data_IF_733350254806
#
_entry.id   IF_733350254806
#
_cell.length_a   1.000
_cell.length_b   1.000
_cell.length_c   1.000
_cell.angle_alpha   90.00
_cell.angle_beta   90.00
_cell.angle_gamma   90.00
#
_symmetry.space_group_name_H-M   'P 1'
#
loop_
_entity.id
_entity.type
_entity.pdbx_description
1 polymer ?
#
# COMPACT_ATOMS: atom_id res chain seq x y z
N UNK A 1 12.14 64.11 0.94
CA UNK A 1 11.62 62.56 0.64
C UNK A 1 12.29 61.27 -0.54
N UNK A 2 13.97 61.99 -1.05
CA UNK A 2 15.25 61.01 -1.86
C UNK A 2 15.74 60.38 -0.92
N UNK A 3 16.18 60.91 0.62
CA UNK A 3 16.42 59.60 1.36
C UNK A 3 15.89 58.59 1.97
N UNK A 4 14.51 58.45 1.83
CA UNK A 4 13.86 57.38 2.53
C UNK A 4 14.02 55.90 1.24
N UNK A 5 13.61 56.42 -0.44
CA UNK A 5 13.44 55.47 -1.33
C UNK A 5 14.72 54.28 -1.40
N UNK A 6 16.16 54.71 -1.07
CA UNK A 6 16.63 53.52 -0.71
C UNK A 6 16.91 52.32 -0.08
N UNK A 7 16.55 53.47 1.41
CA UNK A 7 15.97 52.38 2.46
C UNK A 7 14.83 51.51 2.16
N UNK A 8 13.78 51.86 1.64
CA UNK A 8 12.65 51.30 1.43
C UNK A 8 12.96 49.84 0.20
N UNK A 9 13.66 50.36 -0.75
CA UNK A 9 14.43 49.64 -1.76
C UNK A 9 14.50 48.44 -1.47
N UNK A 10 15.32 48.11 -0.49
CA UNK A 10 16.29 47.53 0.10
C UNK A 10 15.93 46.97 1.45
N UNK A 11 14.14 47.51 1.66
CA UNK A 11 13.81 46.53 2.73
C UNK A 11 12.57 45.41 2.01
N UNK A 12 12.22 45.63 0.31
CA UNK A 12 11.47 44.72 -0.58
C UNK A 12 12.00 43.85 -1.17
N UNK A 13 12.96 44.09 -1.28
CA UNK A 13 14.07 42.69 -1.88
C UNK A 13 14.37 41.74 -0.47
N UNK A 14 13.11 40.40 -0.97
CA UNK A 14 13.34 39.38 -0.17
C UNK A 14 13.24 38.04 -1.57
N UNK A 15 14.63 37.29 -1.58
CA UNK A 15 14.98 36.12 -2.27
C UNK A 15 14.41 34.63 -1.58
N UNK A 16 13.71 34.41 -2.62
CA UNK A 16 12.81 33.31 -2.26
C UNK A 16 13.28 32.08 -2.83
N UNK A 17 13.84 31.15 -2.45
CA UNK A 17 13.94 29.67 -3.12
C UNK A 17 13.19 29.05 -4.07
N UNK A 18 13.26 28.65 -5.35
CA UNK A 18 12.59 28.13 -6.60
C UNK A 18 11.44 27.02 -5.86
N UNK A 19 11.53 26.41 -5.01
CA UNK A 19 10.09 25.86 -4.68
C UNK A 19 9.52 26.13 -3.46
N UNK A 20 9.35 27.60 -3.54
CA UNK A 20 8.37 28.73 -2.38
C UNK A 20 7.47 29.54 -3.41
N UNK A 21 6.37 29.04 -3.67
CA UNK A 21 5.52 30.53 -4.37
C UNK A 21 5.00 30.79 -3.01
N UNK A 22 5.02 32.44 -3.52
CA UNK A 22 4.21 33.39 -2.90
C UNK A 22 2.87 33.22 -3.52
N UNK A 23 2.17 33.19 -2.35
CA UNK A 23 0.54 33.55 -3.05
C UNK A 23 0.35 35.26 -2.08
N UNK A 24 -0.43 35.44 -2.72
CA UNK A 24 -0.78 37.00 -2.59
C UNK A 24 -1.99 37.07 -2.07
N UNK A 25 -3.05 37.20 -1.49
CA UNK A 25 -3.95 37.41 -1.25
C UNK A 25 -5.11 39.16 -1.23
N UNK A 26 -5.29 39.28 -2.15
CA UNK A 26 -5.72 40.42 -2.75
C UNK A 26 -6.33 40.56 -3.97
N UNK A 27 -7.68 40.49 -3.93
CA UNK A 27 -8.86 39.74 -4.85
C UNK A 27 -8.89 40.70 -6.14
N UNK A 28 -7.32 40.93 -6.64
CA UNK A 28 -7.22 41.27 -8.05
C UNK A 28 -5.67 40.42 -8.74
N UNK A 29 -6.52 40.01 -9.98
CA UNK A 29 -5.46 39.00 -10.51
C UNK A 29 -4.58 39.73 -11.34
N UNK A 30 -3.70 40.31 -10.60
CA UNK A 30 -2.89 41.05 -11.11
C UNK A 30 -1.34 40.23 -11.34
N UNK A 31 -1.28 39.83 -12.20
CA UNK A 31 0.01 39.26 -13.20
C UNK A 31 1.25 40.26 -13.22
N UNK A 32 1.70 40.42 -11.87
CA UNK A 32 3.26 40.65 -11.68
C UNK A 32 4.00 39.88 -12.37
N UNK A 33 5.03 40.37 -13.33
CA UNK A 33 6.03 39.91 -14.20
C UNK A 33 7.00 39.08 -13.01
N UNK A 34 6.68 38.15 -13.77
CA UNK A 34 7.97 37.13 -13.11
C UNK A 34 9.21 37.18 -13.77
N UNK A 35 9.97 37.76 -12.90
CA UNK A 35 11.44 38.06 -13.59
C UNK A 35 11.67 36.19 -13.52
N UNK A 36 12.22 35.76 -14.55
CA UNK A 36 12.81 34.31 -14.15
C UNK A 36 14.18 34.43 -13.19
N UNK A 37 14.12 34.93 -12.02
CA UNK A 37 14.68 34.10 -10.81
C UNK A 37 14.49 34.72 -9.58
N UNK A 38 13.97 33.93 -8.85
CA UNK A 38 13.71 33.69 -7.50
C UNK A 38 13.32 34.58 -6.59
N UNK A 39 13.45 36.04 -7.49
CA UNK A 39 12.99 37.77 -6.64
C UNK A 39 11.19 37.88 -6.55
N UNK A 40 11.10 37.90 -5.08
CA UNK A 40 9.59 38.64 -5.65
C UNK A 40 9.42 40.03 -4.54
N UNK A 41 9.33 41.13 -5.03
CA UNK A 41 9.20 42.35 -4.83
C UNK A 41 7.52 42.48 -3.77
N UNK A 42 7.92 42.48 -2.44
CA UNK A 42 6.82 42.67 -1.86
C UNK A 42 6.79 44.20 -1.35
N UNK A 43 5.20 44.64 -1.16
CA UNK A 43 5.64 45.73 -0.47
C UNK A 43 4.88 45.69 0.98
N UNK A 44 5.56 46.05 2.56
CA UNK A 44 5.31 45.62 3.36
C UNK A 44 4.05 46.35 3.88
N UNK A 45 3.53 46.71 3.04
CA UNK A 45 2.39 47.57 3.86
C UNK A 45 0.89 47.00 3.38
N UNK A 46 0.72 46.69 2.29
CA UNK A 46 -0.01 45.98 1.49
C UNK A 46 -0.71 44.49 1.39
N UNK A 47 1.31 44.16 0.80
CA UNK A 47 0.79 42.30 0.69
C UNK A 47 1.18 41.36 2.03
N UNK A 48 0.65 40.69 1.61
CA UNK A 48 0.42 39.80 3.29
C UNK A 48 0.95 38.33 1.97
N UNK A 49 2.44 37.92 2.38
CA UNK A 49 2.93 36.94 1.98
C UNK A 49 2.78 35.40 2.71
N UNK A 50 2.18 34.57 2.24
CA UNK A 50 1.85 33.38 2.70
C UNK A 50 3.27 32.06 2.08
N UNK A 51 3.38 31.43 2.89
CA UNK A 51 4.92 30.75 2.54
C UNK A 51 4.07 29.16 2.49
N UNK A 52 4.01 28.84 1.13
CA UNK A 52 3.82 27.27 0.82
C UNK A 52 4.47 26.47 0.36
N UNK A 53 4.87 25.30 1.35
CA UNK A 53 5.73 23.81 0.84
C UNK A 53 5.13 23.10 0.06
N UNK A 54 5.77 22.81 -1.66
CA UNK A 54 5.08 22.43 -2.83
C UNK A 54 5.85 20.73 -2.65
N UNK A 55 6.31 20.30 -1.37
CA UNK A 55 7.24 19.25 -1.50
C UNK A 55 5.81 18.38 -0.65
N UNK A 56 6.53 16.85 -1.30
CA UNK A 56 5.21 15.62 -0.26
C UNK A 56 5.95 15.43 1.08
N UNK A 57 4.72 15.91 1.74
CA UNK A 57 4.29 15.52 3.21
C UNK A 57 3.63 14.95 3.44
N UNK A 58 3.74 13.99 4.89
CA UNK A 58 2.91 12.83 5.42
C UNK A 58 1.59 13.25 5.95
N UNK A 59 0.80 13.03 5.96
CA UNK A 59 0.16 12.82 7.22
C UNK A 59 -0.45 11.27 7.50
N UNK A 60 -0.56 11.55 8.57
CA UNK A 60 -0.69 9.97 9.51
C UNK A 60 -2.25 10.55 10.17
N UNK A 61 -3.08 9.49 9.85
CA UNK A 61 -4.53 9.26 9.94
C UNK A 61 -4.74 8.74 11.58
N UNK A 62 -5.32 9.48 12.17
CA UNK A 62 -5.63 8.70 13.55
C UNK A 62 -6.66 7.42 13.78
N UNK A 63 -5.80 6.49 15.09
CA UNK A 63 -6.53 5.55 15.06
C UNK A 63 -7.85 5.66 14.74
N UNK A 64 -8.59 4.66 13.80
CA UNK A 64 -10.31 4.65 13.78
C UNK A 64 -10.68 3.26 14.03
N UNK A 65 -11.67 3.55 15.13
CA UNK A 65 -12.52 1.78 15.17
C UNK A 65 -13.61 2.17 14.35
N UNK A 66 -13.61 1.05 13.06
CA UNK A 66 -14.71 0.71 12.14
C UNK A 66 -15.44 -0.91 12.72
N UNK A 67 -16.47 -0.77 12.13
CA UNK A 67 -17.61 -1.69 11.64
C UNK A 67 -17.21 -2.16 9.91
N UNK A 68 -16.42 -3.22 10.26
CA UNK A 68 -16.34 -3.58 8.69
C UNK A 68 -17.79 -4.60 8.43
N UNK A 69 -18.27 -4.86 6.95
CA UNK A 69 -19.37 -5.30 5.98
C UNK A 69 -19.42 -6.69 7.29
N UNK A 70 -18.78 -7.52 7.56
CA UNK A 70 -19.28 -8.60 8.16
C UNK A 70 -19.50 -8.56 9.58
N UNK A 71 -19.59 -7.32 10.41
CA UNK A 71 -20.14 -6.83 11.60
C UNK A 71 -18.84 -7.00 13.02
N UNK A 72 -17.84 -7.16 11.90
CA UNK A 72 -16.16 -7.10 12.95
C UNK A 72 -15.87 -5.71 12.91
N UNK A 73 -15.71 -5.69 14.67
CA UNK A 73 -15.04 -3.95 15.28
C UNK A 73 -13.67 -3.99 14.75
N UNK A 74 -13.43 -3.21 14.22
CA UNK A 74 -11.41 -3.10 13.84
C UNK A 74 -10.62 -1.94 14.06
N UNK A 75 -9.92 -1.88 14.62
CA UNK A 75 -9.09 -0.38 14.77
C UNK A 75 -8.19 -0.22 13.12
N UNK A 76 -8.15 0.68 12.18
CA UNK A 76 -7.02 1.15 11.37
C UNK A 76 -6.69 2.06 11.13
N UNK A 77 -5.39 1.96 10.92
CA UNK A 77 -4.46 3.52 11.20
C UNK A 77 -4.02 3.37 9.61
N UNK A 78 -3.43 4.22 8.99
CA UNK A 78 -3.22 4.57 7.57
C UNK A 78 -1.98 6.08 7.13
N UNK A 79 -1.57 6.12 6.25
CA UNK A 79 -0.97 7.84 5.98
C UNK A 79 -1.32 7.73 4.82
N UNK A 80 -1.08 9.08 4.11
CA UNK A 80 -1.64 9.95 3.36
C UNK A 80 -0.45 10.29 2.79
N UNK A 81 0.02 10.35 1.70
CA UNK A 81 1.19 10.84 1.35
C UNK A 81 0.56 11.82 -0.19
N UNK A 82 0.91 13.38 0.48
CA UNK A 82 0.32 14.56 -0.78
C UNK A 82 1.22 15.56 -0.46
N UNK A 83 0.96 16.36 -2.25
CA UNK A 83 2.09 17.42 -2.16
C UNK A 83 0.96 18.88 -3.00
N UNK A 84 0.95 19.39 -2.65
CA UNK A 84 0.27 21.23 -3.18
C UNK A 84 1.18 20.86 -4.55
N UNK A 85 -0.10 21.08 -5.97
CA UNK A 85 0.53 20.89 -7.20
C UNK A 85 0.08 23.04 -7.24
N UNK A 86 -1.07 23.30 -6.44
CA UNK A 86 -1.25 24.48 -7.00
C UNK A 86 -1.49 25.46 -5.52
N UNK A 87 -0.50 26.32 -5.53
CA UNK A 87 -0.28 26.72 -3.99
C UNK A 87 -1.63 27.71 -4.05
N UNK A 88 -2.08 28.56 -5.16
CA UNK A 88 -3.14 29.70 -5.28
C UNK A 88 -4.73 28.68 -4.70
N UNK A 89 -4.56 27.72 -5.97
CA UNK A 89 -5.69 26.84 -5.44
C UNK A 89 -6.03 26.44 -3.38
N UNK A 90 -5.06 26.23 -3.28
CA UNK A 90 -4.85 25.54 -1.53
C UNK A 90 -5.08 26.90 -1.07
N UNK A 91 -4.75 27.93 -1.41
CA UNK A 91 -4.67 28.91 -0.38
C UNK A 91 -5.98 29.68 -0.59
N UNK A 92 -6.55 29.68 -1.47
CA UNK A 92 -7.63 30.16 -1.75
C UNK A 92 -9.21 29.30 -1.33
N UNK A 93 -9.04 28.16 -1.41
CA UNK A 93 -10.12 26.87 -1.45
C UNK A 93 -9.99 26.54 0.38
N UNK A 94 -8.97 26.50 1.01
CA UNK A 94 -8.61 25.93 2.45
C UNK A 94 -7.65 26.41 3.10
N UNK A 95 -8.44 26.97 4.20
CA UNK A 95 -7.44 27.88 5.39
C UNK A 95 -6.08 27.00 5.90
N UNK A 96 -7.12 25.07 6.30
CA UNK A 96 -5.54 24.41 6.76
C UNK A 96 -5.83 23.29 5.46
N UNK A 97 -4.36 23.10 5.03
CA UNK A 97 -4.61 21.96 4.14
C UNK A 97 -4.31 20.76 4.45
N UNK A 98 -3.48 20.69 5.64
CA UNK A 98 -3.03 19.25 6.53
C UNK A 98 -4.20 19.03 7.17
N UNK A 99 -4.95 19.53 8.18
CA UNK A 99 -6.73 19.37 8.95
C UNK A 99 -7.21 18.94 7.56
N UNK A 100 -7.51 19.95 7.04
CA UNK A 100 -8.65 19.16 5.64
C UNK A 100 -8.78 18.16 5.03
N UNK A 101 -7.10 17.60 5.05
CA UNK A 101 -6.93 16.25 3.96
C UNK A 101 -7.23 15.34 5.24
N UNK A 102 -6.76 15.59 6.26
CA UNK A 102 -6.75 15.06 7.71
C UNK A 102 -8.31 13.83 7.71
N UNK A 103 -9.57 15.14 7.74
CA UNK A 103 -10.33 14.71 8.05
C UNK A 103 -10.85 14.41 7.09
N UNK A 104 -10.32 14.50 5.64
CA UNK A 104 -11.23 14.12 4.49
C UNK A 104 -10.49 12.59 4.07
N UNK A 105 -9.55 12.04 4.44
CA UNK A 105 -8.60 10.61 4.71
C UNK A 105 -9.81 9.99 5.67
N UNK A 106 -9.73 10.49 6.73
CA UNK A 106 -10.50 9.83 7.76
C UNK A 106 -11.88 8.92 7.16
N UNK A 107 -12.29 10.37 6.64
CA UNK A 107 -13.54 9.36 6.54
C UNK A 107 -14.08 8.86 5.42
N UNK A 108 -13.02 9.06 3.96
CA UNK A 108 -13.08 7.98 3.19
C UNK A 108 -12.35 6.76 3.70
N UNK A 109 -11.26 6.86 4.26
CA UNK A 109 -10.66 5.36 4.92
C UNK A 109 -12.11 4.48 5.71
N UNK A 110 -12.66 5.61 6.09
CA UNK A 110 -14.02 4.73 7.29
C UNK A 110 -15.11 3.95 6.00
N UNK A 111 -15.16 5.07 5.16
CA UNK A 111 -16.41 4.67 3.54
C UNK A 111 -15.74 3.59 3.36
N UNK A 112 -14.70 3.31 2.55
CA UNK A 112 -14.06 2.14 1.75
C UNK A 112 -13.60 1.07 3.01
N UNK A 113 -13.11 1.50 3.83
CA UNK A 113 -13.14 -0.19 4.85
C UNK A 113 -14.63 -0.55 5.45
N UNK A 114 -15.42 0.23 5.25
CA UNK A 114 -16.91 -0.14 5.73
C UNK A 114 -17.83 -0.69 5.25
N UNK A 115 -17.26 -0.63 3.87
CA UNK A 115 -17.93 -1.69 2.56
C UNK A 115 -17.11 -2.94 2.52
N UNK A 116 -16.12 -3.17 3.09
CA UNK A 116 -15.19 -4.18 2.82
C UNK A 116 -15.41 -5.15 4.07
N UNK A 117 -14.85 -6.77 3.33
CA UNK A 117 -15.15 -7.42 4.42
C UNK A 117 -13.98 -7.53 5.34
N UNK A 118 -13.40 -8.37 6.31
CA UNK A 118 -11.75 -8.38 7.11
C UNK A 118 -11.22 -9.00 6.76
N UNK A 119 -11.65 -10.38 5.55
CA UNK A 119 -10.77 -10.81 4.96
C UNK A 119 -10.04 -10.11 3.61
N UNK A 120 -10.79 -9.48 3.24
CA UNK A 120 -10.08 -8.68 1.90
C UNK A 120 -9.48 -7.50 2.71
N UNK A 121 -9.94 -6.72 3.48
CA UNK A 121 -9.01 -5.87 4.34
C UNK A 121 -7.49 -6.30 4.55
N UNK A 122 -7.33 -7.84 4.75
CA UNK A 122 -6.12 -7.93 5.21
C UNK A 122 -5.67 -8.71 4.20
N UNK A 123 -6.02 -9.66 3.08
CA UNK A 123 -5.90 -10.00 1.71
C UNK A 123 -5.07 -9.06 1.14
N UNK A 124 -6.18 -8.30 0.32
CA UNK A 124 -6.05 -6.92 -0.57
C UNK A 124 -5.66 -5.33 0.19
N UNK A 125 -4.75 -5.28 0.77
CA UNK A 125 -4.64 -4.31 1.59
C UNK A 125 -3.98 -3.12 0.33
N UNK A 126 -3.61 -3.73 -0.60
CA UNK A 126 -3.03 -2.92 -2.03
C UNK A 126 -3.90 -2.26 -2.77
N UNK A 127 -5.18 -2.99 -3.00
CA UNK A 127 -5.94 -2.87 -4.01
C UNK A 127 -7.12 -1.80 -2.99
N UNK A 128 -6.99 -2.03 -2.05
CA UNK A 128 -7.79 -1.10 -0.88
C UNK A 128 -6.96 0.14 -0.86
N UNK A 129 -5.95 0.27 -0.96
CA UNK A 129 -5.28 1.07 -0.93
C UNK A 129 -5.19 1.89 -1.90
N UNK A 130 -5.19 1.21 -3.25
CA UNK A 130 -5.33 2.07 -4.59
C UNK A 130 -6.83 2.72 -4.56
N UNK A 131 -7.55 2.61 -4.20
CA UNK A 131 -9.37 2.40 -4.29
C UNK A 131 -9.81 3.96 -3.36
N UNK A 132 -8.42 3.92 -2.06
CA UNK A 132 -8.80 4.97 -1.70
C UNK A 132 -8.15 6.23 -2.07
N UNK A 133 -6.60 6.00 -2.37
CA UNK A 133 -5.98 6.73 -3.23
C UNK A 133 -6.94 7.60 -4.59
N UNK A 134 -7.48 7.02 -5.17
CA UNK A 134 -8.40 7.11 -6.02
C UNK A 134 -9.53 8.35 -5.79
N UNK A 135 -9.70 7.65 -5.26
CA UNK A 135 -10.97 8.46 -4.70
C UNK A 135 -10.82 9.59 -3.58
N UNK A 136 -9.44 9.78 -3.36
CA UNK A 136 -9.02 10.99 -2.33
C UNK A 136 -8.45 11.95 -3.53
N UNK A 137 -7.61 11.71 -4.07
CA UNK A 137 -6.89 12.63 -5.23
C UNK A 137 -8.21 13.37 -6.04
N UNK A 138 -9.33 12.20 -6.70
CA UNK A 138 -10.05 13.27 -7.13
C UNK A 138 -10.98 13.83 -5.97
N UNK A 139 -11.31 13.61 -5.29
CA UNK A 139 -11.62 14.97 -3.93
C UNK A 139 -10.74 16.05 -3.66
N UNK A 140 -9.18 15.99 -3.61
CA UNK A 140 -8.55 16.91 -3.55
C UNK A 140 -8.08 17.96 -4.53
N UNK A 141 -7.73 17.39 -6.07
CA UNK A 141 -7.95 17.95 -7.09
C UNK A 141 -8.47 19.18 -7.22
N UNK A 142 -9.81 19.77 -6.42
CA UNK A 142 -10.44 21.23 -6.65
C UNK A 142 -9.80 22.14 -5.99
N UNK A 143 -9.10 21.37 -4.52
CA UNK A 143 -8.06 22.01 -3.71
C UNK A 143 -6.83 22.26 -3.99
N UNK A 144 -6.43 21.95 -5.10
CA UNK A 144 -4.61 21.78 -5.74
C UNK A 144 -3.94 21.44 -4.99
N UNK A 145 -4.50 19.93 -4.76
CA UNK A 145 -3.84 18.94 -4.10
C UNK A 145 -3.94 17.67 -4.99
N UNK A 146 -2.48 17.08 -4.93
CA UNK A 146 -2.27 15.87 -5.16
C UNK A 146 -1.86 14.79 -4.60
N UNK A 147 -2.76 13.63 -4.66
CA UNK A 147 -2.43 12.67 -3.54
C UNK A 147 -0.99 11.65 -4.47
N UNK A 148 0.02 11.60 -3.70
CA UNK A 148 0.74 10.32 -4.29
C UNK A 148 0.40 9.02 -3.99
N UNK A 149 0.55 8.39 -2.63
CA UNK A 149 0.22 7.17 -2.59
C UNK A 149 -1.03 7.40 -0.76
N UNK A 150 -1.10 5.77 -0.70
CA UNK A 150 -2.26 5.77 0.52
C UNK A 150 -1.15 4.53 0.95
N UNK A 151 -0.75 4.82 2.29
CA UNK A 151 -0.67 3.28 3.13
C UNK A 151 -1.60 3.08 4.00
N UNK A 152 -1.89 1.51 3.85
CA UNK A 152 -2.70 0.91 5.43
C UNK A 152 -1.09 0.46 6.19
N UNK A 153 -1.53 1.19 7.43
CA UNK A 153 -0.46 0.77 8.52
C UNK A 153 -0.67 -0.39 9.11
N UNK A 154 -1.64 -0.30 10.28
CA UNK A 154 -2.12 -1.42 10.76
C UNK A 154 -3.33 -1.70 10.93
N UNK A 155 -3.83 -3.17 11.01
CA UNK A 155 -5.47 -3.30 11.15
C UNK A 155 -5.33 -4.24 12.50
N UNK A 156 -5.17 -3.94 13.54
CA UNK A 156 -6.04 -4.30 14.89
C UNK A 156 -7.45 -5.16 15.08
N UNK A 157 -7.27 -6.17 15.48
CA UNK A 157 -8.42 -6.73 15.83
C UNK A 157 -8.92 -7.16 17.27
N UNK A 158 -9.96 -7.26 18.00
CA UNK A 158 -9.96 -7.51 19.42
C UNK A 158 -9.55 -9.20 19.43
N UNK A 159 -8.60 -9.05 20.64
CA UNK A 159 -7.66 -10.40 21.34
C UNK A 159 -9.04 -11.38 20.92
N UNK A 160 -9.85 -11.16 21.48
CA UNK A 160 -11.02 -12.56 21.61
C UNK A 160 -10.93 -12.95 20.19
N UNK A 161 -11.49 -12.84 18.61
CA UNK A 161 -11.69 -12.73 18.20
C UNK A 161 -10.84 -13.05 16.94
N UNK A 162 -9.33 -12.33 17.28
CA UNK A 162 -8.13 -12.78 17.05
C UNK A 162 -7.86 -14.57 16.83
N UNK A 163 -8.19 -14.95 18.33
CA UNK A 163 -7.80 -15.96 18.71
C UNK A 163 -9.11 -17.15 18.01
N UNK A 164 -10.27 -16.74 17.93
CA UNK A 164 -11.19 -17.93 17.54
C UNK A 164 -10.71 -17.87 15.86
N UNK A 165 -10.54 -16.57 15.02
CA UNK A 165 -10.06 -16.82 13.87
C UNK A 165 -8.55 -17.69 13.67
N UNK A 166 -8.10 -17.52 14.31
CA UNK A 166 -6.51 -18.55 14.57
C UNK A 166 -6.91 -19.85 14.61
N UNK A 167 -8.25 -20.00 15.55
CA UNK A 167 -8.31 -21.18 15.88
C UNK A 167 -8.98 -22.18 14.57
N UNK A 168 -9.57 -21.31 13.49
CA UNK A 168 -10.67 -21.50 12.60
C UNK A 168 -9.48 -21.53 11.15
N UNK A 169 -8.88 -20.75 11.08
CA UNK A 169 -7.87 -20.75 10.25
C UNK A 169 -6.38 -21.97 10.10
N UNK A 170 -6.52 -22.22 11.72
CA UNK A 170 -5.65 -23.72 11.57
C UNK A 170 -6.70 -24.95 11.06
N UNK A 171 -7.51 -25.22 11.64
CA UNK A 171 -8.51 -26.45 11.37
C UNK A 171 -9.16 -26.54 9.99
N UNK A 172 -8.98 -25.01 9.01
CA UNK A 172 -9.49 -24.97 7.78
C UNK A 172 -8.40 -25.83 7.13
N UNK A 173 -7.23 -24.64 6.98
CA UNK A 173 -5.44 -25.25 6.77
C UNK A 173 -5.11 -26.50 7.05
N UNK A 174 -5.41 -27.29 7.81
CA UNK A 174 -5.46 -29.20 8.40
C UNK A 174 -6.15 -29.94 7.28
N UNK A 175 -7.64 -29.41 7.15
CA UNK A 175 -8.78 -30.05 6.57
C UNK A 175 -8.22 -29.99 4.83
N UNK A 176 -8.08 -29.07 4.39
CA UNK A 176 -7.31 -28.57 3.29
C UNK A 176 -6.12 -29.13 2.55
N UNK A 177 -5.33 -29.58 3.75
CA UNK A 177 -3.64 -30.15 3.76
C UNK A 177 -4.22 -31.95 3.69
N UNK A 178 -5.03 -32.36 4.52
CA UNK A 178 -5.43 -33.96 4.33
C UNK A 178 -6.21 -33.95 3.09
N UNK A 179 -7.00 -32.88 2.27
CA UNK A 179 -7.58 -33.11 1.13
C UNK A 179 -6.44 -33.38 -0.09
N UNK A 180 -5.45 -32.46 0.56
CA UNK A 180 -4.70 -32.30 -1.11
C UNK A 180 -3.50 -33.59 -0.60
N UNK A 181 -3.24 -34.25 0.57
CA UNK A 181 -2.60 -35.40 0.83
C UNK A 181 -3.39 -36.40 0.11
N UNK A 182 -4.46 -36.56 0.38
CA UNK A 182 -5.27 -37.61 -0.27
C UNK A 182 -5.17 -37.26 -1.93
N UNK A 183 -5.58 -36.59 -2.35
CA UNK A 183 -5.47 -36.30 -3.94
C UNK A 183 -4.08 -36.45 -4.53
N UNK A 184 -2.82 -36.49 -3.81
CA UNK A 184 -2.03 -36.49 -4.12
C UNK A 184 -1.76 -38.09 -4.32
N UNK A 185 -2.08 -38.35 -3.11
CA UNK A 185 -1.86 -40.10 -2.81
C UNK A 185 -3.07 -40.92 -4.07
N UNK A 186 -3.91 -40.29 -4.37
CA UNK A 186 -4.92 -40.74 -5.92
C UNK A 186 -4.08 -40.58 -6.58
N UNK A 187 -3.56 -39.36 -7.33
CA UNK A 187 -2.61 -39.15 -8.64
C UNK A 187 -1.40 -39.70 -8.37
N UNK A 188 -0.74 -40.00 -7.62
CA UNK A 188 0.13 -41.08 -7.58
C UNK A 188 0.37 -42.39 -7.93
N UNK A 189 -0.95 -42.92 -7.05
CA UNK A 189 -1.30 -44.10 -7.67
C UNK A 189 -2.25 -44.52 -9.16
N UNK A 190 -2.26 -43.43 -9.49
CA UNK A 190 -3.02 -43.59 -10.70
C UNK A 190 -1.67 -43.50 -11.71
N UNK A 191 -0.51 -42.43 -11.55
CA UNK A 191 0.65 -42.53 -12.21
C UNK A 191 1.35 -44.13 -12.19
N UNK A 192 1.52 -44.49 -11.07
CA UNK A 192 1.67 -45.71 -10.80
C UNK A 192 1.14 -47.10 -11.22
N UNK A 193 -0.17 -47.09 -11.90
CA UNK A 193 -0.62 -47.86 -12.39
C UNK A 193 -0.46 -47.39 -14.06
N UNK A 194 -0.44 -46.82 -14.87
CA UNK A 194 -0.05 -46.52 -15.74
C UNK A 194 0.98 -47.15 -16.12
N UNK A 195 1.91 -46.48 -15.35
CA UNK A 195 3.77 -47.29 -15.57
C UNK A 195 3.81 -48.61 -15.07
N UNK A 196 2.88 -49.20 -14.45
CA UNK A 196 2.75 -50.56 -14.10
C UNK A 196 2.20 -51.30 -14.96
N UNK A 197 1.09 -50.79 -15.96
CA UNK A 197 0.73 -51.31 -17.14
C UNK A 197 1.92 -51.20 -18.39
N UNK A 198 2.33 -50.07 -18.65
CA UNK A 198 3.28 -50.45 -19.51
C UNK A 198 4.65 -51.04 -19.63
N UNK A 199 5.19 -51.27 -18.11
CA UNK A 199 6.26 -52.07 -17.42
C UNK A 199 5.33 -53.63 -17.92
N UNK A 200 4.37 -54.01 -17.80
CA UNK A 200 3.77 -55.33 -18.24
C UNK A 200 3.52 -55.51 -19.73
N UNK A 201 3.26 -54.90 -20.30
CA UNK A 201 3.47 -54.52 -22.09
C UNK A 201 4.84 -55.13 -22.58
N UNK A 202 6.11 -55.00 -21.32
CA UNK A 202 7.03 -55.34 -21.76
C UNK A 202 7.96 -56.62 -20.99
N UNK A 203 8.41 -57.75 -21.04
CA UNK A 203 8.84 -58.21 -19.80
C UNK A 203 10.44 -57.81 -19.75
N UNK A 204 10.89 -57.48 -20.64
CA UNK A 204 12.40 -56.76 -20.29
C UNK A 204 12.37 -55.42 -19.90
N UNK A 205 11.70 -54.78 -19.69
CA UNK A 205 11.19 -53.34 -18.66
C UNK A 205 11.87 -53.75 -17.64
N UNK A 206 11.08 -54.47 -17.11
CA UNK A 206 10.97 -54.83 -15.36
C UNK A 206 12.27 -55.41 -15.47
N UNK A 207 12.93 -56.13 -15.89
CA UNK A 207 14.47 -56.57 -15.78
C UNK A 207 15.26 -55.39 -15.79
N UNK A 208 15.57 -54.24 -16.82
CA UNK A 208 16.38 -53.23 -16.73
C UNK A 208 15.89 -52.10 -15.70
N UNK A 209 14.30 -52.47 -15.15
CA UNK A 209 14.22 -51.06 -13.94
C UNK A 209 14.87 -52.23 -12.64
N UNK A 210 14.97 -53.38 -12.93
CA UNK A 210 15.48 -53.93 -11.36
C UNK A 210 16.71 -53.84 -11.17
N UNK A 211 17.84 -53.79 -12.77
CA UNK A 211 19.08 -53.65 -12.57
C UNK A 211 19.41 -51.89 -11.88
N UNK A 212 18.35 -51.04 -12.82
CA UNK A 212 18.64 -49.65 -12.08
C UNK A 212 18.50 -49.82 -10.72
N UNK A 213 17.24 -50.06 -10.37
CA UNK A 213 17.60 -50.43 -8.54
C UNK A 213 18.33 -50.86 -7.96
N UNK A 214 19.27 -52.04 -8.28
CA UNK A 214 20.50 -52.29 -7.72
C UNK A 214 21.54 -51.47 -7.98
N UNK A 215 21.61 -50.26 -8.61
CA UNK A 215 22.69 -49.59 -9.37
C UNK A 215 22.24 -48.36 -8.15
N UNK A 216 21.35 -47.86 -8.05
CA UNK A 216 21.02 -47.20 -7.05
C UNK A 216 21.03 -47.28 -5.44
N UNK A 217 21.03 -48.48 -4.99
CA UNK A 217 20.59 -48.87 -3.97
C UNK A 217 22.41 -49.49 -3.90
N UNK A 218 23.34 -49.86 -4.80
CA UNK A 218 24.79 -50.03 -4.69
C UNK A 218 25.51 -48.31 -4.52
N UNK A 219 24.68 -47.35 -5.27
CA UNK A 219 25.42 -46.34 -4.74
C UNK A 219 25.01 -45.76 -3.17
N UNK A 220 24.00 -45.90 -2.65
CA UNK A 220 23.38 -45.28 -1.56
C UNK A 220 24.54 -47.12 -0.60
N UNK A 221 25.41 -46.41 0.26
CA UNK A 221 26.46 -47.24 0.89
C UNK A 221 25.81 -47.33 2.25
N UNK A 222 24.74 -48.07 2.31
CA UNK A 222 24.16 -48.55 3.71
C UNK A 222 23.33 -49.35 3.40
N UNK A 223 23.07 -50.77 3.27
CA UNK A 223 22.78 -51.91 4.03
C UNK A 223 23.05 -53.12 3.37
N UNK A 224 23.29 -54.04 4.46
CA UNK A 224 23.14 -55.66 4.71
C UNK A 224 22.29 -56.51 4.56
N UNK A 225 21.70 -56.89 2.77
CA UNK A 225 21.37 -57.74 2.38
C UNK A 225 21.17 -59.21 2.87
N UNK A 226 20.60 -59.30 3.94
CA UNK A 226 20.37 -60.70 4.20
C UNK A 226 19.16 -61.55 3.20
N UNK A 227 19.56 -62.52 2.60
CA UNK A 227 19.01 -63.12 1.76
C UNK A 227 18.44 -64.39 2.71
N UNK A 228 16.91 -63.95 2.62
CA UNK A 228 16.25 -65.33 3.42
C UNK A 228 16.16 -66.55 2.62
N UNK A 229 16.60 -67.70 3.27
CA UNK A 229 17.01 -68.95 2.65
C UNK A 229 15.68 -69.71 3.34
N UNK A 230 14.42 -69.78 2.68
CA UNK A 230 13.65 -71.23 2.49
C UNK A 230 12.61 -70.60 1.09
#
# INVERSE_FOLDING_TARGET
>A
MVITFPISIWMCLKIIKEYERADWDSGEILNHIFFCMGLILVLPCIDVFVKVDLRTVTCNTAPQEILTRDSVTTQVDGVVYYRIYSAVSAVANVNDVQQATFLLAQTTLRNVLGTQTLSQILAGREEMAHSVQTLLDDATKLRGIQVAQVEIKDVRIPGQLQMSMVAEAEATREARARVLAAEGEMNASKALKSASMVLAESPIALQLRYLQTLTTVATEKNSTIVPNRT
#
